data_IF_448775104184
#
_entry.id   IF_448775104184
#
_cell.length_a   1.000
_cell.length_b   1.000
_cell.length_c   1.000
_cell.angle_alpha   90.00
_cell.angle_beta   90.00
_cell.angle_gamma   90.00
#
_symmetry.space_group_name_H-M   'P 1'
#
loop_
_entity.id
_entity.type
_entity.pdbx_description
1 polymer ?
#
# COMPACT_ATOMS: atom_id res chain seq x y z
N UNK A 1 -10.35 1.27 7.84
CA UNK A 1 -9.89 1.98 8.38
C UNK A 1 -11.29 1.87 9.27
N UNK A 2 -10.75 2.07 10.43
CA UNK A 2 -12.47 1.95 11.70
C UNK A 2 -12.48 3.65 11.55
N UNK A 3 -13.77 4.06 11.26
CA UNK A 3 -14.34 5.78 11.38
C UNK A 3 -15.55 5.98 12.11
N UNK A 4 -15.23 6.70 12.24
CA UNK A 4 -16.49 6.89 13.56
C UNK A 4 -17.52 8.23 12.76
N UNK A 5 -18.70 7.45 13.12
CA UNK A 5 -20.03 8.22 12.76
C UNK A 5 -19.64 9.24 12.59
N UNK A 6 -19.03 10.09 13.96
CA UNK A 6 -19.33 11.70 13.85
C UNK A 6 -18.00 12.39 13.16
N UNK A 7 -17.02 11.46 12.33
CA UNK A 7 -16.20 11.61 11.53
C UNK A 7 -16.48 12.06 10.09
N UNK A 8 -17.56 10.59 9.49
CA UNK A 8 -17.90 10.68 7.83
C UNK A 8 -18.24 11.83 7.53
N UNK A 9 -18.76 12.92 7.78
CA UNK A 9 -19.18 14.29 7.30
C UNK A 9 -18.00 15.59 7.46
N UNK A 10 -17.02 15.26 7.73
CA UNK A 10 -15.96 16.08 7.90
C UNK A 10 -14.98 15.16 6.54
N UNK A 11 -14.96 13.59 6.81
CA UNK A 11 -14.03 12.94 5.49
C UNK A 11 -14.62 13.45 4.23
N UNK A 12 -16.18 12.90 4.14
CA UNK A 12 -16.77 13.38 2.92
C UNK A 12 -16.47 14.80 2.13
N UNK A 13 -16.87 15.95 2.95
CA UNK A 13 -16.49 17.39 2.87
C UNK A 13 -14.99 17.47 2.24
N UNK A 14 -13.90 16.65 2.81
CA UNK A 14 -12.65 16.66 2.31
C UNK A 14 -12.44 15.97 0.69
N UNK A 15 -12.71 14.56 0.94
CA UNK A 15 -13.07 13.92 0.00
C UNK A 15 -13.25 14.82 -1.24
N UNK A 16 -14.61 15.14 -1.50
CA UNK A 16 -15.24 16.21 -2.25
C UNK A 16 -14.65 17.12 -3.22
N UNK A 17 -14.00 18.10 -2.07
CA UNK A 17 -13.24 19.01 -2.61
C UNK A 17 -11.72 18.47 -3.19
N UNK A 18 -11.34 17.16 -3.09
CA UNK A 18 -10.09 16.89 -3.73
C UNK A 18 -10.65 16.31 -4.67
N UNK A 19 -11.56 15.56 -4.68
CA UNK A 19 -12.12 15.33 -6.45
C UNK A 19 -12.55 16.68 -7.16
N UNK A 20 -13.16 17.70 -6.32
CA UNK A 20 -13.12 18.94 -7.26
C UNK A 20 -11.85 19.48 -7.65
N UNK A 21 -10.81 19.45 -6.87
CA UNK A 21 -9.46 20.01 -7.20
C UNK A 21 -8.96 19.34 -8.27
N UNK A 22 -9.10 17.84 -8.15
CA UNK A 22 -8.46 16.78 -9.14
C UNK A 22 -9.02 16.94 -10.46
N UNK A 23 -10.56 17.35 -10.74
CA UNK A 23 -10.95 17.63 -12.12
C UNK A 23 -10.78 18.86 -12.51
N UNK A 24 -10.16 19.76 -12.53
CA UNK A 24 -9.37 20.88 -13.37
C UNK A 24 -8.27 20.37 -13.96
N UNK A 25 -8.24 19.23 -13.82
CA UNK A 25 -6.61 18.65 -14.41
C UNK A 25 -7.72 17.92 -15.88
N UNK A 26 -8.60 17.64 -16.27
CA UNK A 26 -9.58 17.12 -17.02
C UNK A 26 -9.85 18.26 -18.18
N UNK A 27 -9.38 19.54 -17.88
CA UNK A 27 -9.20 20.57 -19.13
C UNK A 27 -8.37 20.84 -20.04
N UNK A 28 -7.20 19.64 -20.05
CA UNK A 28 -6.21 19.36 -20.90
C UNK A 28 -6.52 17.90 -21.92
N UNK A 29 -6.21 18.20 -22.87
CA UNK A 29 -6.73 17.11 -23.59
C UNK A 29 -5.76 16.00 -23.53
N UNK A 30 -5.74 14.91 -23.29
CA UNK A 30 -4.27 13.69 -23.25
C UNK A 30 -4.64 12.68 -24.39
N UNK A 31 -5.72 12.85 -25.34
CA UNK A 31 -6.10 12.20 -26.47
C UNK A 31 -4.23 11.88 -26.98
N UNK A 32 -4.35 10.23 -27.01
CA UNK A 32 -3.08 9.78 -27.58
C UNK A 32 -1.54 10.12 -26.86
N UNK A 33 -2.27 10.87 -25.73
CA UNK A 33 -0.82 10.56 -24.92
C UNK A 33 -0.67 9.01 -24.30
N UNK A 34 0.57 8.56 -24.33
CA UNK A 34 1.13 7.18 -23.75
C UNK A 34 1.28 7.66 -21.50
N UNK A 35 0.22 7.24 -21.06
CA UNK A 35 0.52 7.15 -19.50
C UNK A 35 2.18 7.06 -18.99
N UNK A 36 2.59 7.12 -18.46
CA UNK A 36 4.06 7.62 -17.74
C UNK A 36 3.94 7.04 -16.58
N UNK A 37 4.14 5.63 -16.49
CA UNK A 37 4.34 4.59 -15.44
C UNK A 37 5.49 4.47 -14.16
N UNK A 38 6.78 4.89 -14.84
CA UNK A 38 8.07 5.33 -14.49
C UNK A 38 8.63 6.01 -15.02
N UNK A 39 9.24 7.11 -14.27
CA UNK A 39 9.99 8.23 -14.77
C UNK A 39 11.28 7.75 -16.15
N UNK A 40 11.56 6.42 -15.10
CA UNK A 40 13.42 6.31 -16.09
C UNK A 40 12.40 4.95 -16.94
N UNK A 41 13.47 5.16 -18.05
CA UNK A 41 12.97 3.87 -18.96
C UNK A 41 14.11 2.60 -19.21
N UNK A 42 13.30 1.91 -17.95
CA UNK A 42 13.95 1.14 -17.31
C UNK A 42 13.56 -0.21 -17.94
N UNK A 43 14.02 -1.45 -18.46
CA UNK A 43 13.28 -2.83 -18.24
C UNK A 43 13.45 -3.48 -17.53
N UNK A 44 13.08 -4.21 -17.16
CA UNK A 44 12.62 -5.31 -16.11
C UNK A 44 13.81 -5.82 -15.78
N UNK A 45 14.62 -5.93 -14.41
CA UNK A 45 15.52 -7.11 -13.96
C UNK A 45 15.07 -8.12 -13.81
N UNK A 46 15.72 -9.08 -13.88
CA UNK A 46 15.59 -10.75 -13.96
C UNK A 46 16.75 -10.73 -12.38
N UNK A 47 15.99 -11.27 -12.06
CA UNK A 47 16.68 -11.66 -10.49
C UNK A 47 17.06 -13.47 -11.04
N UNK A 48 18.28 -13.86 -10.33
CA UNK A 48 19.20 -14.89 -10.52
C UNK A 48 18.56 -16.06 -9.77
N UNK A 49 18.47 -17.17 -10.11
CA UNK A 49 17.82 -18.13 -9.26
C UNK A 49 18.77 -18.77 -8.53
N UNK A 50 19.23 -18.09 -7.66
CA UNK A 50 19.84 -18.82 -6.19
C UNK A 50 19.30 -17.90 -5.29
N UNK A 51 19.95 -19.23 -4.06
CA UNK A 51 18.92 -19.23 -2.72
C UNK A 51 19.99 -17.95 -1.90
N UNK A 52 19.76 -17.36 -1.29
CA UNK A 52 20.36 -15.92 -0.38
C UNK A 52 20.25 -16.03 0.82
N UNK A 53 19.28 -17.02 1.60
CA UNK A 53 18.54 -16.89 2.19
C UNK A 53 19.26 -17.20 3.63
N UNK A 54 19.70 -16.53 4.87
CA UNK A 54 20.26 -17.14 5.96
C UNK A 54 19.14 -17.13 7.56
N UNK A 55 18.60 -17.85 8.26
CA UNK A 55 17.89 -17.75 9.11
C UNK A 55 18.17 -16.98 10.25
N UNK A 56 17.39 -16.08 9.97
CA UNK A 56 17.39 -14.71 11.23
C UNK A 56 16.22 -14.73 11.64
N UNK A 57 15.53 -15.34 12.34
CA UNK A 57 14.03 -15.74 12.90
C UNK A 57 14.15 -14.31 13.59
N UNK A 58 15.25 -14.62 14.71
CA UNK A 58 15.50 -13.76 16.40
C UNK A 58 14.82 -12.04 15.96
N UNK A 59 15.66 -11.88 14.93
CA UNK A 59 15.65 -10.08 14.60
C UNK A 59 14.57 -9.80 13.61
N UNK A 60 14.01 -10.93 12.93
CA UNK A 60 12.92 -10.86 12.28
C UNK A 60 11.35 -11.09 12.92
N UNK A 61 11.42 -11.36 14.16
CA UNK A 61 10.16 -11.41 15.23
C UNK A 61 10.90 -10.12 16.38
N UNK A 62 11.57 -9.35 16.25
CA UNK A 62 12.03 -9.00 17.27
C UNK A 62 11.05 -7.76 17.69
N UNK A 63 10.29 -6.93 16.22
CA UNK A 63 8.77 -6.35 16.45
C UNK A 63 7.87 -6.94 16.46
N UNK A 64 7.83 -7.98 16.63
CA UNK A 64 6.58 -8.89 16.78
C UNK A 64 5.53 -8.77 18.04
N UNK A 65 4.37 -8.17 17.93
CA UNK A 65 3.61 -8.28 19.02
C UNK A 65 3.61 -9.10 20.09
N UNK A 66 3.19 -10.71 19.23
CA UNK A 66 3.11 -11.53 19.67
C UNK A 66 3.67 -13.15 19.47
N UNK A 67 4.86 -13.74 19.86
CA UNK A 67 5.30 -14.99 19.44
C UNK A 67 5.23 -16.01 20.21
N UNK A 68 4.99 -17.12 19.41
CA UNK A 68 5.09 -18.28 20.30
C UNK A 68 5.67 -19.78 19.39
N UNK A 69 6.71 -20.34 20.16
CA UNK A 69 7.35 -21.19 19.31
C UNK A 69 7.62 -20.98 17.97
N UNK A 70 8.69 -19.79 17.57
CA UNK A 70 8.73 -19.09 16.49
C UNK A 70 7.96 -18.40 15.42
N UNK A 71 6.13 -18.91 15.86
CA UNK A 71 5.36 -18.34 15.21
C UNK A 71 4.95 -16.98 15.37
N UNK A 72 4.31 -16.25 14.47
CA UNK A 72 3.32 -15.20 14.95
C UNK A 72 2.23 -15.83 15.26
N UNK A 73 1.79 -15.24 16.45
CA UNK A 73 0.11 -14.94 16.87
C UNK A 73 -0.45 -14.14 16.33
N UNK A 74 -1.94 -14.17 15.51
CA UNK A 74 -2.40 -13.72 15.31
C UNK A 74 -4.19 -14.42 15.70
N UNK A 75 -5.16 -13.43 16.07
CA UNK A 75 -6.45 -13.57 16.96
C UNK A 75 -6.93 -15.00 15.82
N UNK A 76 -7.70 -15.68 16.19
CA UNK A 76 -8.13 -16.98 15.28
C UNK A 76 -9.66 -16.30 15.32
N UNK A 77 -10.47 -15.66 14.54
CA UNK A 77 -12.01 -15.95 13.81
C UNK A 77 -12.57 -16.68 13.93
N UNK A 78 -12.83 -16.97 14.93
CA UNK A 78 -14.67 -17.61 15.36
C UNK A 78 -15.28 -17.78 15.14
N UNK A 79 -16.87 -17.83 14.18
CA UNK A 79 -18.17 -17.32 14.09
C UNK A 79 -18.83 -18.35 15.30
#
# INVERSE_FOLDING_TARGET
MDIDKNEIKDIEEKLTKIIDFVDQLQTISTDNIAPMAHPLNQSQRLRIDEVTETNDRENIQKNAQQIEKGMYLVPKVID
#
